data_IF_861469633177
#
_entry.id   IF_861469633177
#
_cell.length_a   1.000
_cell.length_b   1.000
_cell.length_c   1.000
_cell.angle_alpha   90.00
_cell.angle_beta   90.00
_cell.angle_gamma   90.00
#
_symmetry.space_group_name_H-M   'P 1'
#
loop_
_entity.id
_entity.type
_entity.pdbx_description
1 polymer ?
#
# COMPACT_ATOMS: atom_id res chain seq x y z
N UNK A 1 1.56 0.69 27.17
CA UNK A 1 1.01 -0.77 26.62
C UNK A 1 0.17 -0.27 25.72
N UNK A 2 -1.10 0.34 25.29
CA UNK A 2 -2.12 0.83 24.24
C UNK A 2 -1.16 1.20 23.01
N UNK A 3 -0.42 2.27 23.53
CA UNK A 3 0.12 2.80 22.23
C UNK A 3 0.90 1.83 21.14
N UNK A 4 1.90 0.93 21.85
CA UNK A 4 3.04 0.32 21.50
C UNK A 4 1.79 -1.06 20.63
N UNK A 5 1.07 -1.82 21.00
CA UNK A 5 -0.20 -2.50 20.84
C UNK A 5 -0.51 -1.73 19.10
N UNK A 6 -0.53 -0.62 19.34
CA UNK A 6 -1.40 -0.16 17.77
C UNK A 6 -0.37 0.11 16.81
N UNK A 7 1.48 0.76 17.15
CA UNK A 7 2.01 0.73 16.26
C UNK A 7 2.46 -0.78 15.88
N UNK A 8 2.36 -2.09 16.22
CA UNK A 8 2.83 -3.11 15.97
C UNK A 8 1.32 -3.60 15.04
N UNK A 9 -0.01 -3.09 15.30
CA UNK A 9 -1.29 -3.29 14.20
C UNK A 9 -0.58 -3.06 13.24
N UNK A 10 0.09 -1.50 13.02
CA UNK A 10 -0.01 -0.94 12.27
C UNK A 10 1.29 -1.01 11.63
N UNK A 11 2.26 -1.98 11.95
CA UNK A 11 3.56 -2.92 11.44
C UNK A 11 3.09 -3.73 10.43
N UNK A 12 2.38 -4.43 11.28
CA UNK A 12 2.12 -6.19 11.02
C UNK A 12 1.26 -5.78 9.85
N UNK A 13 0.01 -4.84 9.36
CA UNK A 13 -0.33 -4.29 8.82
C UNK A 13 0.43 -3.92 7.08
N UNK A 14 0.94 -3.03 7.35
CA UNK A 14 1.97 -2.89 6.17
C UNK A 14 2.82 -4.04 6.01
N UNK A 15 2.79 -4.95 6.32
CA UNK A 15 3.86 -6.56 6.62
C UNK A 15 2.76 -7.19 5.17
N UNK A 16 1.50 -7.64 5.68
CA UNK A 16 0.65 -8.15 4.87
C UNK A 16 0.00 -7.04 3.62
N UNK A 17 0.53 -5.98 3.55
CA UNK A 17 -0.02 -5.09 2.15
C UNK A 17 1.04 -5.95 1.16
N UNK A 18 2.76 -5.73 1.78
CA UNK A 18 3.82 -6.27 0.67
C UNK A 18 3.26 -7.74 1.10
N UNK A 19 3.19 -8.49 1.33
CA UNK A 19 2.72 -9.87 1.00
C UNK A 19 1.91 -10.33 0.24
N UNK A 20 0.47 -9.38 0.36
CA UNK A 20 -0.35 -9.37 -0.64
C UNK A 20 -0.27 -8.94 -2.19
N UNK A 21 1.03 -8.06 -2.09
CA UNK A 21 1.05 -7.42 -3.44
C UNK A 21 2.44 -8.86 -4.02
N UNK A 22 3.14 -9.36 -3.20
CA UNK A 22 3.95 -10.44 -3.90
C UNK A 22 2.70 -11.28 -4.30
N UNK A 23 1.66 -12.28 -4.08
CA UNK A 23 0.76 -13.36 -4.15
C UNK A 23 -0.02 -12.44 -5.04
N UNK A 24 -0.15 -11.50 -5.81
CA UNK A 24 -0.28 -10.81 -7.49
C UNK A 24 0.38 -11.42 -8.33
N UNK A 25 1.96 -10.95 -7.83
CA UNK A 25 3.08 -11.89 -8.84
C UNK A 25 2.68 -13.22 -9.01
N UNK A 26 3.11 -13.69 -7.91
CA UNK A 26 3.21 -15.23 -7.84
C UNK A 26 1.34 -15.99 -8.11
N UNK A 27 0.40 -15.68 -7.92
CA UNK A 27 -0.91 -15.61 -8.96
C UNK A 27 -0.62 -15.87 -10.76
N UNK A 28 0.18 -14.87 -10.43
CA UNK A 28 0.68 -14.60 -12.41
C UNK A 28 1.30 -15.36 -12.66
N UNK A 29 2.48 -16.04 -11.80
CA UNK A 29 3.67 -17.47 -12.31
C UNK A 29 2.85 -18.34 -12.21
N UNK A 30 1.68 -18.85 -11.22
CA UNK A 30 1.24 -19.68 -11.13
C UNK A 30 0.20 -19.93 -12.37
N UNK A 31 -0.71 -19.00 -12.72
CA UNK A 31 -1.10 -18.71 -14.42
C UNK A 31 -0.22 -18.94 -15.59
N UNK A 32 1.29 -18.42 -15.91
CA UNK A 32 1.89 -19.00 -16.76
C UNK A 32 2.81 -20.39 -16.62
N UNK A 33 2.49 -20.66 -15.33
CA UNK A 33 2.83 -22.27 -14.72
C UNK A 33 1.99 -23.19 -14.88
N UNK A 34 0.80 -23.14 -14.99
CA UNK A 34 -0.11 -24.16 -14.42
C UNK A 34 -0.20 -25.19 -14.65
N UNK A 35 1.01 -26.15 -15.33
CA UNK A 35 1.38 -27.60 -15.50
C UNK A 35 2.35 -27.65 -14.60
N UNK A 36 2.68 -27.06 -13.50
CA UNK A 36 4.00 -27.36 -12.52
C UNK A 36 2.84 -27.82 -11.11
N UNK A 37 2.38 -28.42 -11.29
CA UNK A 37 1.78 -29.30 -10.11
C UNK A 37 2.14 -29.31 -8.93
N UNK A 38 3.80 -29.67 -8.95
CA UNK A 38 4.66 -29.26 -7.78
C UNK A 38 4.41 -27.79 -6.96
N UNK A 39 4.22 -26.97 -7.68
CA UNK A 39 4.42 -25.47 -6.90
C UNK A 39 2.98 -25.49 -6.45
N UNK A 40 1.80 -26.05 -7.54
CA UNK A 40 0.70 -25.77 -6.65
C UNK A 40 -0.01 -26.70 -5.29
N UNK A 41 0.86 -27.72 -5.22
CA UNK A 41 1.21 -28.02 -4.14
C UNK A 41 1.75 -28.01 -2.59
N UNK A 42 2.88 -27.02 -3.01
CA UNK A 42 3.69 -26.06 -1.53
C UNK A 42 3.14 -24.80 -1.79
N UNK A 43 2.46 -24.36 -2.52
CA UNK A 43 2.10 -23.06 -2.57
C UNK A 43 1.16 -22.35 -1.58
N UNK A 44 0.54 -23.19 -0.87
CA UNK A 44 -0.12 -22.74 0.86
C UNK A 44 0.60 -22.99 1.65
N UNK A 45 1.93 -23.75 1.81
CA UNK A 45 2.48 -24.09 2.66
C UNK A 45 3.81 -23.04 2.73
N UNK A 46 4.12 -21.90 1.27
CA UNK A 46 4.65 -21.15 1.14
C UNK A 46 3.93 -19.91 1.67
N UNK A 47 3.17 -20.04 1.25
CA UNK A 47 2.05 -18.27 1.94
C UNK A 47 2.40 -18.18 3.15
N UNK A 48 2.18 -19.68 4.26
CA UNK A 48 1.85 -19.81 5.69
C UNK A 48 3.32 -19.52 5.82
N UNK A 49 4.26 -20.09 5.48
CA UNK A 49 5.63 -19.31 5.63
C UNK A 49 5.95 -17.77 5.98
N UNK A 50 5.45 -17.28 4.93
CA UNK A 50 5.57 -15.62 4.19
C UNK A 50 4.91 -15.08 5.57
N UNK A 51 3.40 -15.55 6.04
CA UNK A 51 2.82 -14.71 7.06
C UNK A 51 3.31 -14.97 8.17
N UNK A 52 3.93 -16.33 8.80
CA UNK A 52 4.43 -16.84 9.86
C UNK A 52 5.22 -15.85 9.91
N UNK A 53 6.32 -15.54 9.07
CA UNK A 53 7.55 -14.90 8.81
C UNK A 53 7.38 -13.35 9.70
N UNK A 54 6.17 -12.63 8.91
CA UNK A 54 5.66 -11.81 9.40
C UNK A 54 5.97 -11.37 10.67
N UNK A 55 5.20 -12.63 11.37
CA UNK A 55 4.68 -12.48 12.81
C UNK A 55 6.35 -12.75 13.76
N UNK A 56 6.95 -13.52 13.02
CA UNK A 56 8.07 -13.91 13.78
C UNK A 56 8.99 -12.73 13.92
N UNK A 57 9.21 -12.05 13.06
CA UNK A 57 10.07 -10.70 12.73
C UNK A 57 9.72 -9.89 13.88
N UNK A 58 8.66 -9.44 14.08
CA UNK A 58 8.03 -8.54 15.03
C UNK A 58 8.11 -9.14 16.71
N UNK A 59 8.34 -10.60 16.69
CA UNK A 59 8.62 -10.91 18.11
C UNK A 59 9.54 -10.35 19.12
N UNK A 60 11.01 -10.03 18.52
CA UNK A 60 11.79 -9.71 19.45
C UNK A 60 11.56 -8.19 19.70
N UNK A 61 10.21 -7.68 18.84
CA UNK A 61 10.48 -5.92 19.61
C UNK A 61 8.99 -5.90 20.22
N UNK A 62 8.57 -7.26 20.68
CA UNK A 62 7.76 -7.45 21.27
C UNK A 62 7.50 -7.81 23.18
N UNK A 63 8.83 -8.51 22.52
CA UNK A 63 9.11 -9.24 24.11
C UNK A 63 10.65 -8.27 24.75
N UNK A 64 10.83 -7.09 23.89
CA UNK A 64 11.73 -6.29 24.47
C UNK A 64 11.26 -4.81 24.64
N UNK A 65 10.19 -4.51 25.03
CA UNK A 65 9.82 -3.37 24.78
C UNK A 65 10.09 -2.49 26.38
N UNK A 66 10.85 -1.43 26.27
CA UNK A 66 11.51 -0.58 26.94
C UNK A 66 10.17 0.66 27.97
N UNK A 67 10.32 0.03 28.99
CA UNK A 67 9.86 1.00 30.37
C UNK A 67 9.68 2.62 29.11
N UNK A 68 8.10 3.18 28.61
CA UNK A 68 7.94 3.99 28.32
C UNK A 68 7.97 5.38 28.95
N UNK A 69 8.17 5.19 30.02
CA UNK A 69 8.37 6.89 30.40
C UNK A 69 10.01 7.16 30.65
N UNK A 70 10.54 5.99 31.30
CA UNK A 70 11.96 6.09 31.39
C UNK A 70 12.64 6.07 30.01
N UNK A 71 12.23 5.17 29.27
CA UNK A 71 12.55 5.53 27.75
C UNK A 71 12.06 6.38 26.59
N UNK A 72 11.22 7.60 26.99
CA UNK A 72 10.88 9.10 26.80
C UNK A 72 11.31 9.63 27.07
N UNK A 73 11.81 9.94 28.48
CA UNK A 73 12.80 10.83 29.05
C UNK A 73 14.12 10.54 28.87
N UNK A 74 14.68 9.22 28.32
CA UNK A 74 16.14 8.78 27.80
C UNK A 74 16.39 9.81 26.09
N UNK A 75 15.41 9.54 25.65
CA UNK A 75 15.17 10.28 24.31
C UNK A 75 15.32 11.73 24.37
N UNK A 76 14.11 12.28 25.23
CA UNK A 76 14.00 13.87 25.21
C UNK A 76 15.70 14.13 25.77
N UNK A 77 16.41 13.38 26.87
CA UNK A 77 17.66 14.10 27.15
C UNK A 77 18.56 14.29 25.91
N UNK A 78 18.58 13.24 25.22
CA UNK A 78 19.29 13.11 23.81
C UNK A 78 19.04 13.91 22.66
N UNK A 79 18.08 14.71 22.56
CA UNK A 79 17.35 15.22 21.25
C UNK A 79 17.40 17.05 21.69
N UNK A 80 18.50 17.96 21.01
CA UNK A 80 18.12 19.13 21.02
C UNK A 80 16.91 19.84 21.02
N UNK A 81 16.51 20.66 22.28
CA UNK A 81 15.57 21.67 21.84
C UNK A 81 14.15 20.79 21.16
N UNK A 82 13.35 20.56 21.91
CA UNK A 82 12.08 19.76 22.50
C UNK A 82 10.66 21.00 22.31
N UNK A 83 9.93 21.39 21.55
CA UNK A 83 8.62 22.06 21.88
C UNK A 83 8.05 21.22 22.63
N UNK A 84 7.75 21.94 23.35
CA UNK A 84 6.69 22.13 24.78
C UNK A 84 5.73 21.11 24.23
N UNK A 85 4.92 20.90 23.45
CA UNK A 85 3.84 20.21 22.98
C UNK A 85 3.98 18.28 22.94
N UNK A 86 5.58 18.03 22.37
CA UNK A 86 6.11 16.73 22.71
C UNK A 86 5.96 16.13 23.94
N UNK A 87 6.17 16.80 25.35
CA UNK A 87 6.07 16.48 26.52
C UNK A 87 4.73 16.29 26.83
N UNK A 88 3.81 16.91 26.42
CA UNK A 88 2.23 16.04 26.27
C UNK A 88 1.42 15.31 25.90
N UNK A 89 2.12 14.82 24.49
CA UNK A 89 2.16 13.84 23.18
C UNK A 89 2.72 12.40 23.78
N UNK A 90 1.93 11.71 23.78
CA UNK A 90 2.40 10.29 23.94
C UNK A 90 3.16 9.54 23.18
N UNK A 91 4.46 9.56 22.84
CA UNK A 91 5.39 9.06 22.13
C UNK A 91 5.52 7.52 22.15
N UNK A 92 5.69 6.81 21.24
CA UNK A 92 6.29 5.59 21.65
C UNK A 92 7.67 5.21 21.67
N UNK A 93 8.26 5.04 22.29
CA UNK A 93 9.90 4.39 21.99
C UNK A 93 9.67 2.81 21.75
N UNK A 94 9.87 2.24 20.49
CA UNK A 94 9.85 0.87 20.08
C UNK A 94 11.08 0.06 20.97
N UNK A 95 12.10 0.64 20.54
CA UNK A 95 13.01 -0.05 21.09
C UNK A 95 14.13 0.83 21.46
N UNK A 96 14.99 0.88 22.46
CA UNK A 96 16.22 1.50 22.93
C UNK A 96 17.49 0.94 22.22
N UNK A 97 17.56 -0.06 21.45
CA UNK A 97 18.34 -1.19 20.92
C UNK A 97 17.86 -0.48 19.58
N UNK A 98 18.46 -0.13 18.23
CA UNK A 98 18.76 -0.08 17.25
C UNK A 98 18.51 -1.17 16.03
N UNK A 99 19.43 -2.33 16.89
CA UNK A 99 19.66 -3.05 15.89
C UNK A 99 18.31 -4.12 15.79
N UNK A 100 17.13 -3.88 16.72
CA UNK A 100 15.82 -4.39 16.98
C UNK A 100 14.77 -4.00 15.88
N UNK A 101 15.67 -2.93 15.60
CA UNK A 101 14.56 -2.42 14.20
C UNK A 101 15.20 -2.81 13.26
N UNK A 102 16.50 -2.76 13.26
CA UNK A 102 17.68 -2.29 11.09
C UNK A 102 16.80 -3.89 11.60
N UNK A 103 17.75 -4.75 11.83
CA UNK A 103 17.91 -6.08 11.63
C UNK A 103 16.45 -6.60 10.97
N UNK A 104 15.79 -6.67 11.70
CA UNK A 104 14.50 -7.47 11.25
C UNK A 104 13.73 -6.38 10.08
N UNK A 105 14.01 -5.11 9.70
CA UNK A 105 13.51 -4.61 8.76
C UNK A 105 14.75 -4.62 7.45
N UNK A 106 15.75 -4.85 7.61
CA UNK A 106 16.32 -5.77 6.52
C UNK A 106 16.23 -6.51 5.76
N UNK A 107 16.11 -7.95 7.02
CA UNK A 107 15.83 -9.07 6.91
C UNK A 107 14.25 -9.07 5.87
N UNK A 108 13.39 -8.35 6.31
CA UNK A 108 12.00 -8.30 5.57
C UNK A 108 12.20 -7.91 3.94
N UNK A 109 12.75 -7.19 4.40
CA UNK A 109 13.06 -6.47 2.46
C UNK A 109 13.84 -7.37 1.88
N UNK A 110 14.74 -7.96 2.45
CA UNK A 110 15.67 -9.04 1.37
C UNK A 110 15.02 -10.01 1.11
N UNK A 111 14.01 -10.63 2.55
CA UNK A 111 13.21 -11.71 2.32
C UNK A 111 11.65 -11.74 1.21
N UNK A 112 11.31 -10.50 1.25
CA UNK A 112 9.72 -10.09 0.66
C UNK A 112 10.24 -9.42 -0.83
N UNK A 113 11.14 -8.61 -0.48
CA UNK A 113 11.23 -7.42 -1.93
C UNK A 113 12.08 -8.55 -2.91
N UNK A 114 12.89 -9.37 -2.39
CA UNK A 114 13.56 -10.59 -3.24
C UNK A 114 12.87 -12.07 -3.63
N UNK A 115 12.03 -12.27 -3.42
CA UNK A 115 10.97 -12.78 -3.87
C UNK A 115 10.11 -12.31 -4.66
N UNK A 116 9.50 -11.33 -4.34
CA UNK A 116 8.82 -10.27 -5.13
C UNK A 116 10.05 -10.09 -6.82
N UNK A 117 11.13 -9.51 -6.81
CA UNK A 117 11.67 -9.64 -7.70
C UNK A 117 12.18 -10.49 -8.29
N UNK A 118 12.47 -11.59 -7.71
CA UNK A 118 12.47 -13.31 -8.38
C UNK A 118 11.16 -13.59 -9.31
N UNK A 119 9.74 -13.42 -8.87
CA UNK A 119 8.62 -13.73 -9.58
C UNK A 119 8.45 -12.61 -10.92
N UNK A 120 8.58 -11.75 -10.63
CA UNK A 120 8.37 -10.79 -11.96
C UNK A 120 9.77 -10.50 -13.16
N UNK A 121 10.92 -11.04 -12.47
CA UNK A 121 11.98 -11.45 -13.37
C UNK A 121 11.47 -12.85 -14.39
N UNK A 122 10.96 -13.56 -13.61
CA UNK A 122 10.59 -14.96 -14.12
C UNK A 122 9.05 -14.66 -15.05
N UNK A 123 8.70 -14.04 -14.66
CA UNK A 123 6.96 -13.27 -15.46
C UNK A 123 7.87 -12.33 -16.62
N UNK A 124 8.30 -11.96 -16.06
CA UNK A 124 8.94 -11.19 -17.65
C UNK A 124 9.41 -11.54 -18.66
N UNK A 125 10.12 -12.60 -18.38
CA UNK A 125 11.17 -13.63 -19.32
C UNK A 125 10.08 -14.34 -20.05
N UNK A 126 9.43 -15.45 -18.98
CA UNK A 126 7.65 -15.81 -19.78
C UNK A 126 7.09 -15.34 -20.88
N UNK A 127 6.53 -13.85 -20.48
CA UNK A 127 5.40 -13.43 -21.46
C UNK A 127 6.30 -12.46 -22.71
N UNK A 128 8.04 -12.34 -22.33
CA UNK A 128 8.68 -11.79 -23.39
C UNK A 128 9.18 -13.29 -24.48
N UNK A 129 9.06 -14.11 -23.96
CA UNK A 129 9.73 -15.24 -24.70
C UNK A 129 8.22 -15.37 -25.29
N UNK A 130 8.06 -16.23 -26.75
CA UNK A 130 7.03 -17.07 -27.63
C UNK A 130 6.49 -17.93 -27.12
N UNK A 131 6.54 -18.33 -25.30
CA UNK A 131 6.02 -19.25 -24.06
C UNK A 131 4.64 -18.40 -23.91
N UNK A 132 3.83 -19.32 -24.60
CA UNK A 132 2.30 -19.04 -24.39
C UNK A 132 1.42 -18.62 -25.80
N UNK A 133 2.46 -18.55 -26.85
CA UNK A 133 1.69 -18.25 -28.13
C UNK A 133 1.27 -19.52 -28.38
N UNK A 134 1.79 -20.71 -28.12
CA UNK A 134 0.73 -22.03 -28.12
C UNK A 134 0.01 -22.52 -27.14
N UNK A 135 -0.28 -21.73 -26.17
CA UNK A 135 -1.53 -21.95 -25.30
C UNK A 135 -2.42 -21.02 -25.76
N UNK A 136 -2.07 -19.16 -25.46
CA UNK A 136 -3.22 -18.64 -25.49
C UNK A 136 -3.29 -17.94 -26.88
N UNK A 137 -4.54 -17.02 -27.22
CA UNK A 137 -5.39 -16.54 -28.32
C UNK A 137 -4.14 -15.62 -28.23
N UNK A 138 -3.91 -14.99 -29.90
CA UNK A 138 -3.22 -13.58 -29.61
C UNK A 138 -3.67 -12.39 -28.99
N UNK A 139 -5.07 -12.25 -28.85
CA UNK A 139 -5.71 -11.32 -28.22
C UNK A 139 -5.55 -11.40 -27.08
N UNK A 140 -5.50 -12.74 -26.41
CA UNK A 140 -5.58 -12.93 -24.85
C UNK A 140 -4.46 -12.80 -24.47
N UNK A 141 -3.22 -13.24 -25.23
CA UNK A 141 -1.74 -13.18 -25.09
C UNK A 141 -1.42 -11.35 -24.94
N UNK A 142 -2.39 -10.82 -26.14
CA UNK A 142 -2.04 -9.47 -25.98
C UNK A 142 -2.33 -8.70 -25.19
N UNK A 143 -3.44 -9.13 -24.34
CA UNK A 143 -3.98 -8.62 -22.95
C UNK A 143 -2.89 -8.33 -21.91
N UNK A 144 -2.43 -10.15 -21.36
CA UNK A 144 -1.88 -10.13 -20.56
C UNK A 144 -0.57 -9.85 -20.74
N UNK A 145 0.13 -9.00 -21.53
CA UNK A 145 1.34 -8.69 -21.93
C UNK A 145 1.23 -6.76 -21.88
N UNK A 146 -0.17 -6.66 -21.84
CA UNK A 146 -0.29 -4.94 -21.31
C UNK A 146 -0.42 -5.18 -19.69
N UNK A 147 -1.55 -5.95 -19.23
CA UNK A 147 -1.81 -6.38 -17.48
C UNK A 147 -0.23 -6.54 -17.14
N UNK A 148 0.59 -7.36 -17.53
CA UNK A 148 1.84 -7.55 -16.54
C UNK A 148 2.30 -6.39 -16.89
N UNK A 149 2.64 -5.00 -18.31
CA UNK A 149 3.41 -3.37 -17.77
C UNK A 149 2.75 -3.08 -17.07
N UNK A 150 1.43 -3.14 -17.14
CA UNK A 150 0.84 -2.45 -15.58
C UNK A 150 1.08 -2.91 -14.21
N UNK A 151 0.83 -4.35 -13.81
CA UNK A 151 1.63 -4.74 -12.89
C UNK A 151 3.05 -4.44 -12.53
N UNK A 152 4.15 -4.63 -13.31
CA UNK A 152 5.48 -3.83 -13.40
C UNK A 152 5.45 -2.62 -13.00
N UNK A 153 4.86 -1.75 -13.49
CA UNK A 153 4.91 -0.19 -12.56
C UNK A 153 3.92 -0.02 -11.45
N UNK A 154 3.13 -0.98 -11.43
CA UNK A 154 2.32 -0.91 -9.80
C UNK A 154 3.30 -1.23 -9.04
N UNK A 155 4.29 -2.10 -9.15
CA UNK A 155 5.22 -3.03 -8.16
C UNK A 155 6.53 -1.73 -7.85
N UNK A 156 6.29 -1.11 -8.71
CA UNK A 156 7.46 0.30 -8.25
C UNK A 156 6.99 1.36 -6.98
N UNK A 157 5.21 1.18 -6.87
CA UNK A 157 4.85 1.67 -5.77
C UNK A 157 4.99 1.23 -4.21
N UNK A 158 5.28 -0.07 -4.18
CA UNK A 158 5.37 -0.13 -2.67
C UNK A 158 7.35 -0.39 -2.68
N UNK A 159 8.10 -0.21 -3.65
CA UNK A 159 9.55 0.41 -3.72
C UNK A 159 9.86 1.40 -3.19
N UNK A 160 9.20 2.33 -3.86
CA UNK A 160 9.01 3.88 -3.76
C UNK A 160 8.25 4.01 -2.37
N UNK A 161 7.60 3.88 -2.03
CA UNK A 161 6.70 4.40 -0.78
C UNK A 161 6.89 3.39 0.38
N UNK A 162 7.82 2.38 -0.10
CA UNK A 162 8.07 1.39 1.99
C UNK A 162 9.44 1.54 1.99
N UNK A 163 10.04 0.84 0.81
CA UNK A 163 11.64 0.27 0.69
C UNK A 163 12.36 1.30 0.90
N UNK A 164 12.61 2.68 0.41
CA UNK A 164 13.24 3.75 -0.02
C UNK A 164 12.91 4.59 1.39
N UNK A 165 11.46 4.72 1.81
CA UNK A 165 11.87 5.38 3.33
C UNK A 165 11.86 4.37 4.51
N UNK A 166 11.64 3.08 4.16
CA UNK A 166 13.21 2.40 5.53
C UNK A 166 14.13 2.26 5.54
N UNK A 167 14.95 2.35 4.41
CA UNK A 167 16.18 2.40 4.17
C UNK A 167 16.53 3.53 4.76
N UNK A 168 16.10 4.98 4.25
CA UNK A 168 16.36 6.13 4.58
C UNK A 168 16.66 5.97 6.26
N UNK A 169 15.19 5.67 7.31
CA UNK A 169 14.80 5.38 8.27
C UNK A 169 16.26 4.58 9.30
N UNK A 170 16.32 3.48 8.12
CA UNK A 170 17.43 2.88 8.73
C UNK A 170 18.79 3.33 8.66
N UNK A 171 19.12 4.15 8.01
CA UNK A 171 20.60 4.76 7.75
C UNK A 171 20.48 5.76 9.13
N UNK A 172 19.40 6.64 8.91
CA UNK A 172 19.25 7.72 9.86
C UNK A 172 19.51 6.87 11.79
N UNK A 173 18.65 6.12 12.24
CA UNK A 173 18.88 5.53 13.15
C UNK A 173 20.50 4.60 13.35
N UNK A 174 20.89 3.79 11.98
CA UNK A 174 21.75 3.46 12.45
C UNK A 174 23.22 4.58 12.85
N UNK A 175 23.08 5.74 12.13
CA UNK A 175 23.82 6.77 12.96
C UNK A 175 23.60 8.13 13.99
N UNK A 176 22.07 7.52 14.24
CA UNK A 176 21.65 8.16 15.32
C UNK A 176 21.15 9.55 15.28
N UNK A 177 21.15 9.77 14.01
CA UNK A 177 20.16 11.45 13.49
C UNK A 177 19.14 11.23 13.49
N UNK A 178 18.62 12.16 14.37
CA UNK A 178 17.58 12.49 14.69
C UNK A 178 16.70 13.80 13.90
N UNK A 179 16.08 13.73 12.41
CA UNK A 179 15.46 14.92 11.84
C UNK A 179 13.90 15.00 11.80
N UNK A 180 13.29 15.81 12.85
CA UNK A 180 11.69 16.18 12.79
C UNK A 180 11.48 16.05 11.29
N UNK A 181 11.60 17.04 10.90
CA UNK A 181 11.16 17.28 9.07
C UNK A 181 11.20 16.16 8.21
N UNK A 182 12.46 14.96 8.07
CA UNK A 182 12.72 14.03 7.52
C UNK A 182 11.63 12.88 8.05
N UNK A 183 11.69 12.64 9.46
CA UNK A 183 10.32 11.28 9.84
C UNK A 183 9.14 11.85 9.69
N UNK A 184 8.68 13.56 9.29
CA UNK A 184 7.34 13.64 9.37
C UNK A 184 7.33 13.19 7.73
N UNK A 185 8.16 13.35 7.02
CA UNK A 185 8.30 13.50 5.24
C UNK A 185 8.17 11.94 5.03
N UNK A 186 9.12 10.99 5.57
CA UNK A 186 9.07 9.39 5.88
C UNK A 186 7.37 9.26 5.99
N UNK A 187 6.95 9.67 7.27
CA UNK A 187 5.67 9.19 7.34
C UNK A 187 4.61 9.80 6.51
N UNK A 188 5.05 10.48 6.26
CA UNK A 188 3.50 11.13 5.03
C UNK A 188 3.94 10.49 3.85
N UNK A 189 4.97 10.18 3.37
CA UNK A 189 4.98 9.49 2.26
C UNK A 189 4.65 8.17 2.26
N UNK A 190 5.12 7.66 3.23
CA UNK A 190 4.46 6.29 3.34
C UNK A 190 2.66 5.88 3.42
N UNK A 191 2.05 6.98 4.13
CA UNK A 191 1.09 7.05 4.31
C UNK A 191 0.16 7.30 2.85
N UNK A 192 0.57 7.93 2.34
CA UNK A 192 0.50 8.22 0.57
C UNK A 192 0.24 6.86 -0.22
N UNK A 193 0.78 5.89 0.15
CA UNK A 193 0.95 4.83 -0.55
C UNK A 193 -0.12 4.48 -1.30
N UNK A 194 -1.23 4.45 0.00
CA UNK A 194 -2.51 3.66 -0.89
C UNK A 194 -3.19 4.70 -1.49
N UNK A 195 -3.59 5.70 -1.09
CA UNK A 195 -3.84 6.68 -2.70
C UNK A 195 -3.33 7.02 -3.70
N UNK A 196 -1.75 6.63 -3.82
CA UNK A 196 -1.00 6.43 -5.22
C UNK A 196 -1.45 5.18 -5.93
N UNK A 197 -1.58 4.34 -5.13
CA UNK A 197 -1.76 2.78 -5.78
C UNK A 197 -2.99 2.57 -6.42
N UNK A 198 -4.13 3.42 -5.93
CA UNK A 198 -5.34 2.95 -6.08
C UNK A 198 -5.59 3.77 -7.46
N UNK A 199 -5.09 5.33 -7.26
CA UNK A 199 -5.03 6.14 -9.06
C UNK A 199 -4.48 5.17 -9.87
N UNK A 200 -3.27 5.04 -9.66
CA UNK A 200 -2.44 3.75 -10.17
C UNK A 200 -3.36 2.71 -11.14
N UNK A 201 -3.85 1.95 -10.56
CA UNK A 201 -4.83 1.28 -10.41
C UNK A 201 -5.79 1.65 -11.83
N UNK A 202 -6.36 2.69 -10.98
CA UNK A 202 -7.51 3.64 -12.02
C UNK A 202 -7.09 4.01 -13.20
N UNK A 203 -6.47 4.53 -13.32
CA UNK A 203 -5.20 4.84 -14.67
C UNK A 203 -4.85 4.26 -15.57
N UNK A 204 -4.28 3.09 -15.35
CA UNK A 204 -3.19 2.00 -15.59
C UNK A 204 -4.51 1.02 -16.29
N UNK A 205 -5.22 0.73 -15.48
CA UNK A 205 -5.73 -0.84 -15.95
C UNK A 205 -7.27 -0.04 -16.81
N UNK A 206 -7.27 0.04 -18.07
CA UNK A 206 -8.40 -0.67 -19.12
C UNK A 206 -9.69 -0.50 -18.54
N UNK A 207 -9.95 -1.68 -18.10
CA UNK A 207 -11.34 -2.04 -17.35
C UNK A 207 -11.55 -0.64 -16.81
N UNK A 208 -10.95 -0.32 -15.63
CA UNK A 208 -11.19 0.45 -14.53
C UNK A 208 -11.27 1.49 -15.08
N UNK A 209 -10.24 2.26 -15.94
CA UNK A 209 -10.93 3.45 -16.45
C UNK A 209 -11.82 3.42 -17.20
N UNK A 210 -12.01 2.94 -18.00
CA UNK A 210 -13.88 2.78 -18.67
C UNK A 210 -14.64 2.46 -17.77
N UNK A 211 -14.48 2.08 -16.01
CA UNK A 211 -16.23 2.03 -15.68
C UNK A 211 -15.83 3.25 -15.09
N UNK A 212 -14.66 4.27 -14.62
CA UNK A 212 -14.43 5.49 -13.67
C UNK A 212 -15.32 6.19 -14.74
N UNK A 213 -15.04 6.11 -15.90
CA UNK A 213 -15.42 7.34 -16.70
C UNK A 213 -16.65 7.22 -17.21
N UNK A 214 -17.41 6.16 -17.40
CA UNK A 214 -18.65 5.65 -17.06
C UNK A 214 -19.65 6.46 -16.06
N UNK A 215 -19.31 6.01 -15.33
CA UNK A 215 -19.74 6.39 -14.17
C UNK A 215 -19.65 7.72 -13.82
N UNK A 216 -18.32 8.63 -14.19
CA UNK A 216 -19.00 10.07 -14.69
C UNK A 216 -19.73 10.44 -15.35
N UNK A 217 -19.48 9.97 -16.89
CA UNK A 217 -20.16 10.42 -17.79
C UNK A 217 -22.11 10.35 -17.70
N UNK A 218 -22.13 9.24 -17.24
CA UNK A 218 -23.68 8.60 -16.51
C UNK A 218 -24.44 9.61 -15.82
N UNK A 219 -23.45 10.43 -14.81
CA UNK A 219 -23.86 10.80 -13.52
C UNK A 219 -23.68 12.47 -13.85
N UNK A 220 -23.14 13.00 -15.18
CA UNK A 220 -23.14 13.86 -15.65
C UNK A 220 -24.27 14.18 -17.10
N UNK A 221 -25.26 13.46 -17.35
CA UNK A 221 -26.39 13.10 -18.38
C UNK A 221 -27.66 13.06 -17.29
N UNK A 222 -27.12 12.28 -15.86
CA UNK A 222 -28.24 12.58 -14.47
C UNK A 222 -28.13 13.97 -14.17
N UNK A 223 -27.26 14.70 -14.12
CA UNK A 223 -27.47 15.71 -13.64
C UNK A 223 -28.06 16.81 -14.63
N UNK A 224 -27.71 16.86 -15.92
CA UNK A 224 -28.20 17.10 -16.79
C UNK A 224 -29.93 17.69 -17.23
N UNK A 225 -30.37 16.17 -17.33
CA UNK A 225 -31.94 16.15 -16.98
C UNK A 225 -32.06 16.41 -15.64
N UNK A 226 -31.86 16.59 -14.42
CA UNK A 226 -32.36 16.60 -13.71
C UNK A 226 -32.78 18.21 -13.54
N UNK A 227 -31.36 19.05 -14.10
CA UNK A 227 -31.70 20.59 -14.55
C UNK A 227 -32.22 20.78 -15.54
N UNK A 228 -32.84 19.93 -16.52
CA UNK A 228 -33.60 20.46 -17.25
C UNK A 228 -35.36 20.37 -17.08
N UNK A 229 -35.73 18.98 -16.18
CA UNK A 229 -36.95 19.24 -15.70
C UNK A 229 -36.59 20.07 -14.72
N UNK A 230 -36.14 20.66 -13.97
CA UNK A 230 -36.29 21.79 -12.81
C UNK A 230 -36.38 23.39 -13.48
N UNK A 231 -36.46 23.75 -14.63
CA UNK A 231 -36.59 24.89 -15.05
C UNK A 231 -37.79 25.15 -15.33
N UNK A 232 -39.09 23.85 -15.71
CA UNK A 232 -40.18 23.95 -16.25
C UNK A 232 -41.50 24.20 -15.50
N UNK A 233 -40.57 24.73 -13.56
CA UNK A 233 -41.63 24.96 -12.70
C UNK A 233 -41.28 26.59 -12.22
N UNK A 234 -40.41 27.51 -13.35
CA UNK A 234 -40.91 28.55 -13.25
C UNK A 234 -41.87 29.46 -13.44
N UNK A 235 -42.87 29.84 -12.12
CA UNK A 235 -43.80 30.58 -12.36
C UNK A 235 -44.20 31.64 -13.12
N UNK A 236 -45.45 31.40 -13.85
CA UNK A 236 -46.33 32.31 -14.23
C UNK A 236 -47.73 31.79 -13.89
N UNK A 237 -48.57 32.14 -13.11
CA UNK A 237 -50.09 32.64 -13.10
C UNK A 237 -50.44 33.60 -11.87
N UNK A 238 -50.94 35.26 -12.48
CA UNK A 238 -51.53 36.08 -11.53
C UNK A 238 -52.89 35.63 -11.28
N UNK A 239 -53.01 35.08 -10.07
CA UNK A 239 -54.49 34.93 -9.45
C UNK A 239 -55.26 36.88 -9.13
N UNK A 240 -55.87 37.20 -10.18
CA UNK A 240 -56.40 38.21 -9.68
C UNK A 240 -57.86 38.20 -8.78
N UNK A 241 -58.08 39.44 -7.85
CA UNK A 241 -59.19 39.07 -6.55
C UNK A 241 -60.58 39.06 -7.22
N UNK A 242 -61.28 37.48 -6.35
CA UNK A 242 -62.17 37.59 -6.64
C UNK A 242 -62.80 37.52 -5.00
N UNK A 243 -63.79 38.69 -4.56
CA UNK A 243 -64.22 39.50 -2.91
C UNK A 243 -65.58 38.65 -3.30
N UNK A 244 -65.88 37.75 -2.02
CA UNK A 244 -67.22 37.31 -1.19
C UNK A 244 -66.68 37.60 0.04
N UNK A 245 -67.44 38.16 0.29
CA UNK A 245 -68.11 39.10 0.86
C UNK A 245 -67.30 40.58 0.91
#
# INVERSE_FOLDING_TARGET
MKQAVQLWILIISLFFLCVSTLMIFENRFRLLNFKNVKWMRFQPFWLFLNVLFCFLLLLPTMLQIPDQDVARQMVFDTLPCIPEFLYSTEIIVPSLNPILIIVPTLVFIIVIFGQLLTFTVIVIRQLSSDFGASVLSENSRRLQKSFLKALIWQSGIPILYFVIPACVSMVTIGMGIFSRPLNNILVAVTSLHGAVSTLSMIFIHKPYRNTVFYWFTQRRQDTTRIVEIQPVYSTNTPIGPYVAN
#
